data_IF_317384633465
#
_entry.id   IF_317384633465
#
_cell.length_a   1.000
_cell.length_b   1.000
_cell.length_c   1.000
_cell.angle_alpha   90.00
_cell.angle_beta   90.00
_cell.angle_gamma   90.00
#
_symmetry.space_group_name_H-M   'P 1'
#
loop_
_entity.id
_entity.type
_entity.pdbx_description
1 polymer ?
#
# COMPACT_ATOMS: atom_id res chain seq x y z
N UNK A 1 23.03 -20.05 16.44
CA UNK A 1 22.84 -18.92 15.49
C UNK A 1 22.91 -17.65 15.85
N UNK A 2 23.75 -16.77 14.77
CA UNK A 2 23.54 -15.55 15.47
C UNK A 2 22.87 -14.96 14.72
N UNK A 3 22.12 -13.34 15.79
CA UNK A 3 21.20 -12.70 15.10
C UNK A 3 21.86 -11.80 14.53
N UNK A 4 21.76 -11.72 13.60
CA UNK A 4 21.86 -10.20 12.71
C UNK A 4 21.18 -9.34 12.12
N UNK A 5 21.16 -7.59 12.86
CA UNK A 5 20.00 -6.82 11.79
C UNK A 5 20.39 -7.04 10.32
N UNK A 6 19.56 -6.61 9.72
CA UNK A 6 19.26 -6.63 7.97
C UNK A 6 18.65 -5.54 7.94
N UNK A 7 18.36 -4.49 7.01
CA UNK A 7 17.41 -3.51 6.25
C UNK A 7 17.31 -4.35 4.84
N UNK A 8 15.63 -4.40 4.39
CA UNK A 8 15.13 -5.15 3.52
C UNK A 8 14.38 -3.75 2.72
N UNK A 9 13.97 -3.85 1.89
CA UNK A 9 13.11 -3.23 0.56
C UNK A 9 12.23 -4.25 0.24
N UNK A 10 11.09 -4.12 0.15
CA UNK A 10 10.04 -5.00 -0.49
C UNK A 10 9.13 -4.24 -0.86
N UNK A 11 8.03 -4.15 -1.91
CA UNK A 11 6.14 -4.14 -2.50
C UNK A 11 5.18 -5.00 -1.59
N UNK A 12 4.70 -4.51 -1.08
CA UNK A 12 3.19 -5.48 -0.64
C UNK A 12 2.17 -4.67 -1.42
N UNK A 13 1.42 -5.72 -1.88
CA UNK A 13 -0.07 -5.67 -2.70
C UNK A 13 -0.94 -5.71 -2.19
N UNK A 14 -2.05 -4.39 -1.78
CA UNK A 14 -2.78 -4.63 -0.82
C UNK A 14 -4.44 -4.59 -1.55
N UNK A 15 -5.27 -5.25 -1.03
CA UNK A 15 -6.70 -4.90 -1.69
C UNK A 15 -7.91 -4.69 -0.81
N UNK A 16 -8.36 -3.37 -1.14
CA UNK A 16 -9.38 -3.19 -0.20
C UNK A 16 -10.71 -2.91 -1.23
N UNK A 17 -11.87 -3.41 -0.36
CA UNK A 17 -13.42 -3.00 -0.93
C UNK A 17 -13.47 -2.21 0.56
N UNK A 18 -14.43 -1.05 0.11
CA UNK A 18 -14.85 0.02 1.03
C UNK A 18 -15.66 0.70 0.04
N UNK A 19 -16.66 1.59 1.08
CA UNK A 19 -17.66 2.52 0.66
C UNK A 19 -16.94 3.87 -0.22
N UNK A 20 -17.04 4.57 -1.12
CA UNK A 20 -16.58 5.56 -1.49
C UNK A 20 -17.79 6.35 -2.17
N UNK A 21 -17.72 7.63 -1.80
CA UNK A 21 -18.99 8.82 -2.11
C UNK A 21 -18.95 9.13 -3.48
N UNK A 22 -18.92 8.03 -4.69
CA UNK A 22 -19.06 8.29 -6.16
C UNK A 22 -20.83 8.82 -6.50
N UNK A 23 -20.69 9.78 -7.75
CA UNK A 23 -22.11 9.73 -8.80
C UNK A 23 -22.26 8.75 -9.16
N UNK A 24 -23.79 8.96 -9.69
CA UNK A 24 -23.86 7.27 -10.67
C UNK A 24 -22.95 7.61 -12.17
N UNK A 25 -22.55 9.45 -12.30
CA UNK A 25 -22.14 9.37 -13.89
C UNK A 25 -20.73 9.96 -13.71
N UNK A 26 -19.92 9.39 -12.31
CA UNK A 26 -18.29 9.57 -12.04
C UNK A 26 -17.83 8.55 -12.79
N UNK A 27 -16.73 9.19 -14.13
CA UNK A 27 -15.68 8.34 -14.91
C UNK A 27 -14.75 7.38 -13.71
N UNK A 28 -14.73 6.60 -13.76
CA UNK A 28 -14.18 5.57 -12.71
C UNK A 28 -12.60 6.44 -12.61
N UNK A 29 -11.67 6.90 -14.04
CA UNK A 29 -10.51 7.84 -13.74
C UNK A 29 -10.62 8.96 -12.60
N UNK A 30 -11.61 10.08 -12.66
CA UNK A 30 -12.24 10.79 -11.34
C UNK A 30 -12.08 10.37 -10.22
N UNK A 31 -13.27 8.62 -10.16
CA UNK A 31 -12.92 7.95 -8.76
C UNK A 31 -11.79 7.81 -8.34
N UNK A 32 -10.46 7.11 -8.93
CA UNK A 32 -9.51 7.06 -9.08
C UNK A 32 -8.49 8.00 -8.55
N UNK A 33 -8.55 9.18 -9.10
CA UNK A 33 -8.07 10.17 -8.50
C UNK A 33 -8.07 11.10 -7.48
N UNK A 34 -9.52 11.22 -7.09
CA UNK A 34 -10.03 11.16 -5.55
C UNK A 34 -9.43 10.13 -4.75
N UNK A 35 -9.22 8.83 -5.01
CA UNK A 35 -9.05 8.02 -3.99
C UNK A 35 -7.33 8.37 -3.72
N UNK A 36 -6.62 8.61 -5.00
CA UNK A 36 -5.48 8.34 -4.80
C UNK A 36 -4.78 9.82 -3.56
N UNK A 37 -5.41 10.99 -3.80
CA UNK A 37 -5.67 12.18 -3.10
C UNK A 37 -5.86 12.34 -2.07
N UNK A 38 -6.82 11.01 -1.83
CA UNK A 38 -7.08 10.85 -0.24
C UNK A 38 -6.01 10.28 0.53
N UNK A 39 -5.51 9.05 0.33
CA UNK A 39 -4.73 8.03 0.66
C UNK A 39 -3.59 8.65 1.32
N UNK A 40 -2.57 9.68 1.00
CA UNK A 40 -1.68 10.17 1.65
C UNK A 40 -2.00 10.52 3.29
N UNK A 41 -3.32 11.37 3.14
CA UNK A 41 -3.89 11.80 4.59
C UNK A 41 -4.38 10.58 5.45
N UNK A 42 -5.02 9.80 4.85
CA UNK A 42 -5.31 8.61 5.62
C UNK A 42 -4.41 7.14 5.24
N UNK A 43 -3.17 7.04 5.42
CA UNK A 43 -2.36 6.48 4.96
C UNK A 43 -2.92 4.76 5.69
N UNK A 44 -3.07 4.98 7.52
CA UNK A 44 -3.43 3.50 7.97
C UNK A 44 -4.65 3.01 7.78
N UNK A 45 -5.83 3.98 6.71
CA UNK A 45 -6.99 3.48 6.44
C UNK A 45 -6.81 2.69 4.94
N UNK A 46 -6.30 3.32 4.24
CA UNK A 46 -5.52 2.33 2.90
C UNK A 46 -4.73 1.00 3.16
N UNK A 47 -3.98 1.00 4.37
CA UNK A 47 -2.51 0.11 4.98
C UNK A 47 -3.55 -1.19 5.72
N UNK A 48 -4.48 -0.64 6.12
CA UNK A 48 -5.42 -1.65 7.20
C UNK A 48 -5.67 -3.04 6.24
N UNK A 49 -5.69 -2.92 4.87
CA UNK A 49 -6.20 -3.82 3.97
C UNK A 49 -5.67 -5.57 3.84
N UNK A 50 -6.84 -6.05 3.24
CA UNK A 50 -5.92 -7.66 3.17
C UNK A 50 -4.77 -7.47 2.50
N UNK A 51 -3.50 -7.77 2.79
CA UNK A 51 -2.27 -8.24 1.57
C UNK A 51 -2.43 -9.47 1.02
N UNK A 52 -2.64 -9.07 -0.12
CA UNK A 52 -2.63 -9.86 -1.33
C UNK A 52 -1.44 -10.78 -1.58
N UNK A 53 -0.05 -9.63 -1.74
CA UNK A 53 1.24 -10.45 -2.17
C UNK A 53 2.00 -9.31 -2.01
N UNK A 54 3.15 -10.26 -1.39
CA UNK A 54 4.47 -10.16 -1.36
C UNK A 54 5.31 -9.79 -2.12
N UNK A 55 6.04 -9.05 -2.56
CA UNK A 55 7.53 -9.07 -3.88
C UNK A 55 8.50 -9.51 -3.04
N UNK A 56 9.84 -10.12 -4.06
CA UNK A 56 10.68 -10.23 -3.76
C UNK A 56 11.98 -9.37 -2.74
N UNK A 57 11.69 -9.29 -1.32
CA UNK A 57 12.88 -8.38 -1.31
C UNK A 57 14.20 -8.58 -1.35
N UNK A 58 14.46 -7.23 -1.36
CA UNK A 58 16.28 -6.97 -1.38
C UNK A 58 16.85 -6.35 -0.14
N UNK A 59 17.95 -7.12 -0.21
CA UNK A 59 18.17 -6.55 1.19
C UNK A 59 19.57 -5.38 0.48
N UNK A 60 18.92 -3.94 1.56
CA UNK A 60 19.54 -2.72 1.36
C UNK A 60 20.45 -2.31 2.35
N UNK A 61 20.77 -3.08 3.66
CA UNK A 61 22.11 -2.83 4.24
C UNK A 61 22.21 -4.02 5.20
N UNK A 62 23.55 -4.32 5.83
CA UNK A 62 23.43 -5.15 6.88
C UNK A 62 24.34 -5.01 7.52
N UNK A 63 24.69 -3.40 7.76
CA UNK A 63 25.57 -2.51 9.18
C UNK A 63 26.76 -2.41 8.72
N UNK A 64 27.59 -2.50 7.32
CA UNK A 64 28.82 -2.29 7.19
C UNK A 64 29.20 -0.94 6.85
#
# INVERSE_FOLDING_TARGET
MNEEMIKIRYNVTYEKSFAFPANANDEDCDIEERVYNEMPTKEDEYTDAKVIRFEEPTIIDRGF
#
